data_IF_988191167194
#
_entry.id   IF_988191167194
#
_cell.length_a   1.000
_cell.length_b   1.000
_cell.length_c   1.000
_cell.angle_alpha   90.00
_cell.angle_beta   90.00
_cell.angle_gamma   90.00
#
_symmetry.space_group_name_H-M   'P 1'
#
loop_
_entity.id
_entity.type
_entity.pdbx_description
1 polymer ?
#
# COMPACT_ATOMS: atom_id res chain seq x y z
N UNK A 1 -32.69 26.59 14.54
CA UNK A 1 -32.52 25.53 14.34
C UNK A 1 -31.47 25.07 14.74
N UNK A 2 -31.46 23.94 16.34
CA UNK A 2 -30.32 23.41 17.13
C UNK A 2 -30.43 22.17 17.28
N UNK A 3 -29.65 21.15 16.04
CA UNK A 3 -28.94 20.02 16.17
C UNK A 3 -28.23 19.99 17.70
N UNK A 4 -28.65 19.74 18.95
CA UNK A 4 -27.36 20.16 20.11
C UNK A 4 -28.10 18.90 21.03
N UNK A 5 -26.89 17.65 20.85
CA UNK A 5 -26.56 16.55 21.99
C UNK A 5 -26.99 15.29 21.46
N UNK A 6 -26.17 14.33 20.56
CA UNK A 6 -26.15 13.29 20.84
C UNK A 6 -27.06 13.01 22.54
N UNK A 7 -27.90 11.76 22.84
CA UNK A 7 -28.04 11.36 23.94
C UNK A 7 -27.15 10.84 25.08
N UNK A 8 -27.53 11.29 26.29
CA UNK A 8 -26.24 10.83 27.13
C UNK A 8 -26.22 9.57 27.40
N UNK A 9 -27.21 8.73 27.11
CA UNK A 9 -27.35 7.24 26.76
C UNK A 9 -27.12 6.40 25.85
N UNK A 10 -26.91 7.03 24.69
CA UNK A 10 -26.04 7.18 23.06
C UNK A 10 -24.87 6.69 23.55
N UNK A 11 -24.23 8.27 24.04
CA UNK A 11 -22.19 8.11 24.67
C UNK A 11 -22.36 6.93 25.38
N UNK A 12 -22.79 6.77 26.55
CA UNK A 12 -22.69 5.73 27.66
C UNK A 12 -22.48 4.34 27.30
N UNK A 13 -23.91 3.85 26.02
CA UNK A 13 -23.68 2.88 25.50
C UNK A 13 -22.54 2.81 24.30
N UNK A 14 -21.95 3.68 23.59
CA UNK A 14 -20.80 3.59 23.04
C UNK A 14 -19.39 3.58 23.64
N UNK A 15 -19.29 3.98 24.51
CA UNK A 15 -18.43 4.07 25.98
C UNK A 15 -18.03 2.55 26.21
N UNK A 16 -19.53 1.99 26.87
CA UNK A 16 -19.27 0.22 26.53
C UNK A 16 -18.97 -0.44 25.96
N UNK A 17 -18.99 -0.35 24.38
CA UNK A 17 -19.16 -1.32 23.69
C UNK A 17 -17.45 -0.87 23.25
N UNK A 18 -17.12 0.38 23.24
CA UNK A 18 -15.52 1.00 22.78
C UNK A 18 -14.68 0.26 24.36
N UNK A 19 -15.13 -0.05 25.40
CA UNK A 19 -14.07 -0.26 26.71
C UNK A 19 -14.27 -1.97 26.34
N UNK A 20 -15.84 -2.67 25.92
CA UNK A 20 -15.82 -3.97 25.72
C UNK A 20 -14.77 -4.65 24.37
N UNK A 21 -14.78 -3.64 23.42
CA UNK A 21 -13.42 -4.05 22.64
C UNK A 21 -12.01 -4.27 22.84
N UNK A 22 -11.70 -2.54 23.14
CA UNK A 22 -10.34 -2.76 23.82
C UNK A 22 -9.70 -4.11 25.16
N UNK A 23 -10.94 -4.38 25.76
CA UNK A 23 -10.73 -5.64 26.13
C UNK A 23 -10.58 -6.99 25.73
N UNK A 24 -11.14 -6.76 24.06
CA UNK A 24 -10.57 -7.84 23.50
C UNK A 24 -9.68 -7.58 23.10
N UNK A 25 -9.15 -6.55 22.71
CA UNK A 25 -8.29 -6.20 21.88
C UNK A 25 -6.70 -6.57 22.67
N UNK A 26 -6.78 -6.01 23.91
CA UNK A 26 -5.64 -6.22 25.01
C UNK A 26 -5.53 -7.84 25.16
N UNK A 27 -6.68 -8.54 25.04
CA UNK A 27 -6.35 -10.16 25.08
C UNK A 27 -5.78 -10.81 24.10
N UNK A 28 -5.49 -10.11 22.71
CA UNK A 28 -5.04 -10.53 21.83
C UNK A 28 -3.72 -10.69 21.84
N UNK A 29 -3.45 -12.26 22.01
CA UNK A 29 -1.80 -12.78 21.92
C UNK A 29 -1.42 -12.40 20.81
N UNK A 30 0.14 -11.55 20.00
CA UNK A 30 0.44 -11.40 18.93
C UNK A 30 1.22 -12.94 18.67
N UNK A 31 1.28 -13.81 19.01
CA UNK A 31 2.14 -15.14 18.71
C UNK A 31 1.26 -16.11 18.16
N UNK A 32 -0.50 -16.44 18.83
CA UNK A 32 -1.40 -16.63 18.18
C UNK A 32 -2.17 -16.16 16.60
N UNK A 33 -1.85 -15.10 17.08
CA UNK A 33 -2.59 -14.17 15.67
C UNK A 33 -1.31 -14.37 14.48
N UNK A 34 0.24 -13.98 14.72
CA UNK A 34 1.33 -14.46 13.82
C UNK A 34 1.03 -16.09 13.61
N UNK A 35 0.68 -17.24 14.09
CA UNK A 35 0.68 -18.65 14.10
C UNK A 35 -0.61 -18.74 13.24
N UNK A 36 -1.96 -17.91 13.12
CA UNK A 36 -2.78 -18.42 13.01
C UNK A 36 -2.78 -17.18 11.30
N UNK A 37 -2.34 -16.55 11.33
CA UNK A 37 -1.81 -15.80 9.81
C UNK A 37 -0.96 -16.72 9.05
N UNK A 38 0.09 -17.03 9.92
CA UNK A 38 0.95 -18.38 8.82
C UNK A 38 0.49 -19.57 8.64
N UNK A 39 -1.02 -20.10 9.30
CA UNK A 39 -1.23 -21.25 9.08
C UNK A 39 -2.33 -20.92 7.86
N UNK A 40 -2.77 -19.77 7.72
CA UNK A 40 -3.60 -19.72 6.36
C UNK A 40 -2.27 -19.12 5.22
N UNK A 41 -1.22 -19.18 5.03
CA UNK A 41 -0.18 -19.94 3.76
C UNK A 41 -0.23 -18.91 3.27
N UNK A 42 -0.48 -17.66 3.03
CA UNK A 42 -0.39 -16.52 2.63
C UNK A 42 1.19 -15.97 1.66
N UNK A 43 1.47 -17.08 0.60
CA UNK A 43 2.85 -16.93 -0.33
C UNK A 43 2.48 -16.18 -1.36
N UNK A 44 3.27 -15.40 -2.06
CA UNK A 44 3.42 -14.93 -3.26
C UNK A 44 3.59 -16.38 -4.28
N UNK A 45 2.77 -16.83 -5.28
CA UNK A 45 2.66 -17.57 -6.07
C UNK A 45 3.79 -17.23 -7.30
N UNK A 46 4.10 -16.71 -7.59
CA UNK A 46 5.18 -15.48 -9.02
C UNK A 46 4.53 -15.75 -10.15
N UNK A 47 3.26 -15.13 -9.71
CA UNK A 47 1.65 -15.52 -10.83
C UNK A 47 2.28 -13.92 -11.74
N UNK A 48 3.03 -12.86 -11.28
CA UNK A 48 3.09 -11.32 -11.42
C UNK A 48 1.68 -10.79 -12.08
N UNK A 49 1.31 -11.28 -11.33
CA UNK A 49 -0.64 -10.54 -11.63
C UNK A 49 -0.28 -8.73 -11.42
N UNK A 50 0.33 -8.91 -9.81
CA UNK A 50 0.45 -7.66 -9.47
C UNK A 50 1.37 -6.57 -10.04
N UNK A 51 1.85 -6.99 -11.19
CA UNK A 51 3.08 -6.25 -12.39
C UNK A 51 1.87 -6.36 -13.74
N UNK A 52 1.04 -6.90 -13.68
CA UNK A 52 0.70 -6.82 -14.78
C UNK A 52 -0.95 -5.82 -14.75
N UNK A 53 -1.47 -5.17 -16.13
CA UNK A 53 -2.33 -4.81 -15.50
C UNK A 53 -2.69 -3.12 -15.58
N UNK A 54 -3.20 -2.33 -16.42
CA UNK A 54 -3.37 -1.22 -16.45
C UNK A 54 -3.65 -0.50 -15.91
N UNK A 55 -4.43 -0.44 -14.73
CA UNK A 55 -4.81 -0.23 -13.56
C UNK A 55 -4.12 -0.30 -12.80
N UNK A 56 -3.14 -1.29 -12.30
CA UNK A 56 -1.99 -2.02 -11.82
C UNK A 56 -1.29 -0.81 -11.60
N UNK A 57 -1.08 0.32 -10.43
CA UNK A 57 -0.32 1.43 -10.25
C UNK A 57 -0.03 1.12 -8.72
N UNK A 58 1.39 1.54 -8.45
CA UNK A 58 2.27 1.00 -7.24
C UNK A 58 2.92 2.39 -6.26
N UNK A 59 2.16 3.15 -5.84
CA UNK A 59 2.57 3.92 -4.88
C UNK A 59 4.30 3.73 -4.32
N UNK A 60 4.47 4.76 -4.51
CA UNK A 60 6.18 4.10 -3.75
C UNK A 60 7.15 5.40 -2.82
N UNK A 61 7.10 5.18 -1.57
CA UNK A 61 8.05 6.52 -0.84
C UNK A 61 9.17 6.53 -1.30
N UNK A 62 9.55 7.62 -1.32
CA UNK A 62 11.73 8.09 -1.06
C UNK A 62 12.65 6.98 -0.77
N UNK A 63 12.45 6.32 0.29
CA UNK A 63 12.93 5.12 0.56
C UNK A 63 12.87 3.88 -0.23
N UNK A 64 11.79 3.77 -0.85
CA UNK A 64 11.55 2.57 -1.52
C UNK A 64 12.24 2.33 -2.74
N UNK A 65 11.90 3.73 -3.53
CA UNK A 65 12.74 4.09 -4.75
C UNK A 65 14.39 3.80 -4.54
N UNK A 66 15.19 5.03 -3.42
CA UNK A 66 16.52 4.82 -3.14
C UNK A 66 16.81 3.00 -3.05
N UNK A 67 16.13 2.23 -2.43
CA UNK A 67 16.18 0.69 -2.03
C UNK A 67 16.27 -0.31 -3.14
N UNK A 68 15.24 0.58 -4.52
CA UNK A 68 15.28 -0.42 -6.10
C UNK A 68 16.77 0.50 -6.37
N UNK A 69 16.98 1.76 -6.50
CA UNK A 69 18.17 2.02 -7.19
C UNK A 69 19.59 1.46 -6.81
N UNK A 70 19.43 0.94 -5.33
CA UNK A 70 20.99 0.41 -5.05
C UNK A 70 21.05 -0.77 -5.52
N UNK A 71 19.54 -1.51 -5.45
CA UNK A 71 19.07 -3.13 -5.90
C UNK A 71 20.13 -2.96 -7.67
N UNK A 72 19.67 -2.37 -8.55
CA UNK A 72 19.20 -2.42 -10.01
C UNK A 72 20.50 -1.44 -10.87
N UNK A 73 20.98 -0.10 -9.82
CA UNK A 73 21.62 0.89 -10.52
C UNK A 73 21.14 1.82 -11.33
N UNK A 74 19.83 1.51 -11.50
CA UNK A 74 18.68 2.75 -12.27
C UNK A 74 18.64 4.21 -11.47
N UNK A 75 18.64 5.46 -11.89
CA UNK A 75 18.53 6.32 -11.83
C UNK A 75 16.52 5.96 -10.97
N UNK A 76 16.37 7.86 -10.57
CA UNK A 76 15.00 7.88 -9.86
C UNK A 76 14.13 7.77 -10.64
N UNK A 77 14.41 8.16 -12.10
CA UNK A 77 13.02 8.57 -12.99
C UNK A 77 12.87 7.04 -13.54
N UNK A 78 14.25 6.58 -13.36
CA UNK A 78 13.81 5.16 -14.55
C UNK A 78 13.25 4.28 -13.70
N UNK A 79 13.40 3.54 -12.11
CA UNK A 79 12.33 3.36 -11.32
C UNK A 79 10.97 3.87 -11.04
N UNK A 80 10.81 5.12 -11.02
CA UNK A 80 9.76 5.51 -10.65
C UNK A 80 9.36 6.85 -11.38
N UNK A 81 8.09 7.03 -12.09
CA UNK A 81 7.51 8.09 -12.45
C UNK A 81 6.52 9.07 -11.56
N UNK A 82 6.11 10.36 -11.67
CA UNK A 82 5.45 11.36 -11.03
C UNK A 82 4.28 11.09 -11.57
N UNK A 83 3.12 11.10 -10.98
CA UNK A 83 1.83 11.19 -11.65
C UNK A 83 1.57 12.04 -12.80
N UNK A 84 0.73 11.39 -13.47
CA UNK A 84 0.87 12.27 -15.01
C UNK A 84 -0.18 13.83 -14.36
N UNK A 85 -1.28 14.04 -13.52
CA UNK A 85 -1.77 15.17 -12.70
C UNK A 85 -1.49 15.65 -11.62
N UNK A 86 -1.61 17.10 -11.52
CA UNK A 86 -1.02 17.46 -10.13
C UNK A 86 -0.51 19.23 -10.34
N UNK A 87 0.54 20.09 -8.99
CA UNK A 87 -0.11 20.98 -9.06
C UNK A 87 1.70 21.51 -9.59
N UNK A 88 1.44 22.52 -10.48
CA UNK A 88 2.72 23.24 -10.85
C UNK A 88 2.89 24.51 -10.54
N UNK A 89 4.17 25.08 -10.03
CA UNK A 89 4.36 26.13 -9.41
C UNK A 89 4.30 27.41 -10.77
N UNK A 90 4.54 28.61 -10.27
CA UNK A 90 4.32 29.48 -11.43
C UNK A 90 5.79 29.59 -12.30
N UNK A 91 7.25 28.89 -11.79
CA UNK A 91 8.12 28.84 -12.52
C UNK A 91 8.03 27.04 -13.71
N UNK A 92 7.03 26.70 -13.66
CA UNK A 92 6.68 25.41 -14.24
C UNK A 92 7.40 24.06 -13.53
N UNK A 93 7.75 24.16 -12.53
CA UNK A 93 8.29 23.26 -11.57
C UNK A 93 7.34 22.00 -11.16
N UNK A 94 6.93 20.91 -11.59
CA UNK A 94 5.72 20.03 -11.15
C UNK A 94 6.02 19.28 -9.46
N UNK A 95 5.25 19.85 -8.50
CA UNK A 95 5.17 19.70 -7.05
C UNK A 95 4.40 17.61 -6.96
N UNK A 96 5.39 16.72 -6.78
CA UNK A 96 5.22 15.65 -6.46
C UNK A 96 4.77 15.27 -5.15
N UNK A 97 3.28 14.98 -4.78
CA UNK A 97 3.39 14.47 -3.62
C UNK A 97 3.44 12.96 -3.46
N UNK A 98 3.14 12.04 -4.59
CA UNK A 98 3.43 11.03 -4.90
C UNK A 98 4.34 10.51 -5.63
N UNK A 99 5.00 9.47 -5.73
CA UNK A 99 5.62 8.62 -7.15
C UNK A 99 4.79 7.46 -7.11
N UNK A 100 4.95 7.00 -8.49
CA UNK A 100 4.59 5.28 -8.79
C UNK A 100 5.64 4.74 -9.43
N UNK A 101 5.98 3.08 -9.36
CA UNK A 101 6.43 2.52 -10.26
C UNK A 101 6.73 2.84 -11.44
N UNK A 102 7.31 2.86 -12.27
CA UNK A 102 7.49 2.91 -13.55
C UNK A 102 7.10 2.42 -14.25
N UNK A 103 6.27 2.59 -15.57
CA UNK A 103 6.11 1.48 -16.68
C UNK A 103 6.19 1.34 -17.78
N UNK A 104 6.31 0.35 -18.21
CA UNK A 104 6.58 0.12 -20.10
C UNK A 104 5.32 -0.54 -20.75
N UNK A 105 4.82 0.41 -21.29
CA UNK A 105 3.35 0.41 -21.94
C UNK A 105 2.50 0.02 -20.51
N UNK A 106 1.39 -1.03 -20.47
CA UNK A 106 0.51 -1.58 -19.50
C UNK A 106 1.49 -2.42 -17.83
N UNK A 107 2.81 -2.75 -18.23
CA UNK A 107 3.28 -3.39 -17.37
C UNK A 107 4.25 -2.75 -16.66
N UNK A 108 4.02 -3.06 -15.08
CA UNK A 108 5.49 -2.70 -14.53
C UNK A 108 6.67 -2.80 -14.75
N UNK A 109 7.61 -1.87 -15.08
CA UNK A 109 8.93 -2.53 -15.40
C UNK A 109 9.53 -3.11 -15.15
N UNK A 110 9.37 -3.99 -13.50
CA UNK A 110 10.22 -4.72 -13.61
C UNK A 110 9.79 -6.17 -13.53
N UNK A 111 8.59 -6.25 -14.41
CA UNK A 111 8.65 -7.24 -14.68
C UNK A 111 9.14 -8.01 -16.17
N UNK A 112 10.00 -9.08 -15.64
CA UNK A 112 10.59 -9.89 -16.55
C UNK A 112 10.53 -11.07 -16.69
N UNK A 113 10.27 -11.93 -17.58
CA UNK A 113 10.20 -13.38 -17.55
C UNK A 113 9.50 -14.03 -16.98
N UNK A 114 8.03 -13.32 -16.41
CA UNK A 114 6.96 -13.63 -16.24
C UNK A 114 6.78 -13.57 -14.62
N UNK A 115 8.27 -12.74 -14.00
CA UNK A 115 8.06 -12.93 -12.80
C UNK A 115 9.01 -10.67 -12.28
N UNK A 116 8.78 -10.83 -10.93
CA UNK A 116 9.29 -9.29 -10.75
C UNK A 116 10.68 -9.71 -10.71
N UNK A 117 12.05 -8.90 -11.37
CA UNK A 117 13.27 -8.44 -11.14
C UNK A 117 14.03 -8.45 -10.16
N UNK A 118 12.74 -7.13 -9.61
CA UNK A 118 13.33 -6.42 -7.82
C UNK A 118 12.69 -7.41 -7.07
N UNK A 119 12.26 -8.73 -6.91
CA UNK A 119 11.31 -9.67 -5.51
C UNK A 119 11.69 -9.24 -4.09
N UNK A 120 13.48 -9.47 -3.95
CA UNK A 120 13.51 -9.03 -2.57
C UNK A 120 13.83 -7.50 -2.21
N UNK A 121 13.53 -6.43 -2.88
CA UNK A 121 13.09 -4.93 -2.20
C UNK A 121 12.07 -4.62 -3.13
N UNK A 122 11.22 -5.19 -3.11
CA UNK A 122 9.73 -4.93 -3.58
C UNK A 122 9.00 -4.09 -3.01
N UNK A 123 8.65 -2.82 -3.56
CA UNK A 123 8.01 -1.90 -2.61
C UNK A 123 6.54 -2.60 -1.71
N UNK A 124 5.92 -2.15 -0.58
CA UNK A 124 5.41 -2.46 0.55
C UNK A 124 3.79 -2.99 -0.30
N UNK A 125 3.29 -2.26 -0.84
CA UNK A 125 2.30 -2.44 -1.91
C UNK A 125 2.10 -3.68 -2.84
N UNK A 126 3.41 -3.44 -3.06
CA UNK A 126 3.88 -5.24 -3.90
C UNK A 126 3.74 -6.09 -3.03
N UNK A 127 4.23 -6.43 -1.68
CA UNK A 127 4.55 -7.38 -0.73
C UNK A 127 3.24 -7.71 -0.65
N UNK A 128 2.21 -6.80 -0.40
CA UNK A 128 0.41 -6.97 0.25
C UNK A 128 -0.62 -7.02 -0.66
N UNK A 129 -0.02 -7.30 -1.78
CA UNK A 129 -0.67 -7.36 -2.90
C UNK A 129 -1.26 -8.83 -2.49
N UNK A 130 -2.74 -9.50 -3.22
CA UNK A 130 -3.68 -8.31 -3.19
C UNK A 130 -4.46 -7.79 -2.33
N UNK A 131 -4.40 -8.05 -1.38
CA UNK A 131 -5.12 -7.01 -0.04
C UNK A 131 -5.21 -6.42 -0.10
N UNK A 132 -4.43 -4.97 -0.32
CA UNK A 132 -5.30 -3.50 -0.70
C UNK A 132 -6.25 -3.34 -1.89
N UNK A 133 -6.70 -4.59 -2.41
CA UNK A 133 -7.45 -4.19 -3.55
C UNK A 133 -8.75 -5.25 -3.11
N UNK A 134 -9.26 -4.52 -1.96
CA UNK A 134 -10.79 -4.41 -1.96
C UNK A 134 -11.72 -4.31 -2.70
N UNK A 135 -12.42 -4.86 -3.08
CA UNK A 135 -13.79 -4.80 -3.95
C UNK A 135 -14.34 -3.14 -3.63
N UNK A 136 -14.20 -2.35 -4.69
CA UNK A 136 -15.56 -1.24 -4.74
C UNK A 136 -16.53 -1.50 -4.76
#
# INVERSE_FOLDING_TARGET
>A
MGKGGRSSTEMASRIADLRADLTKAKDLCQADLAAEIRKMGFSCLACGECCRGEDNSVLVFPHEIRAIQEATGLSWQEAAEPPEEGEWDTEGYFHTLEWRLAKVGEACRFYQEGRCSIYPVRPMLCRTYPFYLERG
#
